data_IF_088375793656
#
_entry.id   IF_088375793656
#
_cell.length_a   1.000
_cell.length_b   1.000
_cell.length_c   1.000
_cell.angle_alpha   90.00
_cell.angle_beta   90.00
_cell.angle_gamma   90.00
#
_symmetry.space_group_name_H-M   'P 1'
#
loop_
_entity.id
_entity.type
_entity.pdbx_description
1 polymer ?
#
# COMPACT_ATOMS: atom_id res chain seq x y z
N UNK A 1 5.87 11.56 -5.41
CA UNK A 1 4.74 12.36 -4.79
C UNK A 1 3.86 11.95 -4.16
N UNK A 2 3.66 12.94 -3.22
CA UNK A 2 2.86 12.40 -2.84
C UNK A 2 1.40 12.89 -2.77
N UNK A 3 0.58 11.48 -2.34
CA UNK A 3 -0.86 12.09 -2.96
C UNK A 3 -1.73 13.50 -1.61
N UNK A 4 -1.62 14.30 -3.08
CA UNK A 4 -2.33 15.56 -2.20
C UNK A 4 -3.82 15.92 -2.39
N UNK A 5 -4.44 15.31 -1.95
CA UNK A 5 -5.92 15.89 -2.11
C UNK A 5 -5.69 17.38 -1.43
N UNK A 6 -5.88 18.35 -2.41
CA UNK A 6 -5.93 19.97 -2.27
C UNK A 6 -7.28 19.77 -2.56
N UNK A 7 -7.93 20.41 -0.89
CA UNK A 7 -9.05 20.67 -1.24
C UNK A 7 -9.32 22.70 -0.73
N UNK A 8 -9.20 23.18 -2.14
CA UNK A 8 -9.02 24.70 -2.03
C UNK A 8 -10.55 25.34 -1.58
N UNK A 9 -10.60 25.81 -0.67
CA UNK A 9 -11.77 25.85 0.43
C UNK A 9 -12.75 27.24 -0.97
N UNK A 10 -11.87 27.88 -1.86
CA UNK A 10 -12.71 28.83 -2.86
C UNK A 10 -13.08 27.97 -3.97
N UNK A 11 -12.92 26.67 -4.31
CA UNK A 11 -13.45 25.80 -5.40
C UNK A 11 -14.54 25.05 -4.99
N UNK A 12 -14.52 24.55 -3.86
CA UNK A 12 -15.48 24.05 -2.98
C UNK A 12 -17.06 24.80 -2.36
N UNK A 13 -17.17 26.36 -2.85
CA UNK A 13 -18.19 27.25 -1.62
C UNK A 13 -18.73 28.70 -2.54
N UNK A 14 -19.76 28.59 -2.85
CA UNK A 14 -20.37 29.98 -3.90
C UNK A 14 -19.39 30.82 -3.38
N UNK A 15 -19.34 32.13 -4.13
CA UNK A 15 -17.85 33.25 -3.87
C UNK A 15 -18.60 33.97 -2.37
N UNK A 16 -19.90 34.03 -2.18
CA UNK A 16 -20.26 34.59 -0.81
C UNK A 16 -20.11 33.66 0.25
N UNK A 17 -19.95 32.13 0.09
CA UNK A 17 -19.48 31.45 1.10
C UNK A 17 -18.08 31.66 1.30
N UNK A 18 -17.47 31.35 0.33
CA UNK A 18 -15.85 31.86 0.52
C UNK A 18 -15.57 33.05 1.24
N UNK A 19 -16.58 34.07 0.58
CA UNK A 19 -16.16 35.72 1.80
C UNK A 19 -15.95 34.76 3.30
N UNK A 20 -17.46 34.22 3.21
CA UNK A 20 -18.23 34.17 4.90
C UNK A 20 -16.62 33.48 5.64
N UNK A 21 -15.68 32.71 4.50
CA UNK A 21 -14.53 31.49 5.41
C UNK A 21 -13.49 32.09 5.15
N UNK A 22 -13.17 33.23 4.62
CA UNK A 22 -12.29 33.87 4.62
C UNK A 22 -12.83 34.65 5.67
N UNK A 23 -13.85 35.81 6.23
CA UNK A 23 -14.00 36.41 7.09
C UNK A 23 -13.85 35.91 8.38
N UNK A 24 -13.66 34.20 8.78
CA UNK A 24 -13.30 33.48 9.95
C UNK A 24 -11.99 34.41 10.18
N UNK A 25 -11.68 34.10 11.56
CA UNK A 25 -10.53 34.51 12.52
C UNK A 25 -9.46 33.23 11.40
N UNK A 26 -7.98 33.51 11.65
CA UNK A 26 -7.21 32.40 10.99
C UNK A 26 -7.05 31.08 12.31
N UNK A 27 -7.54 31.30 13.10
CA UNK A 27 -7.69 29.79 14.34
C UNK A 27 -8.83 29.38 14.14
N UNK A 28 -10.11 29.81 13.35
CA UNK A 28 -11.19 29.15 13.30
C UNK A 28 -11.45 28.89 12.03
N UNK A 29 -10.35 29.30 10.78
CA UNK A 29 -10.20 28.81 9.42
C UNK A 29 -9.22 27.61 9.27
N UNK A 30 -8.45 27.50 10.37
CA UNK A 30 -7.53 26.25 10.76
C UNK A 30 -8.08 25.19 11.01
N UNK A 31 -9.17 25.23 12.16
CA UNK A 31 -10.06 24.42 13.05
C UNK A 31 -11.44 23.61 12.12
N UNK A 32 -11.42 24.64 11.12
CA UNK A 32 -12.60 24.48 10.14
C UNK A 32 -12.20 23.15 9.05
N UNK A 33 -10.94 23.50 8.53
CA UNK A 33 -10.37 22.93 7.83
C UNK A 33 -9.84 21.56 8.07
N UNK A 34 -9.08 21.69 9.40
CA UNK A 34 -8.99 19.92 10.36
C UNK A 34 -10.18 18.90 10.78
N UNK A 35 -11.00 19.59 10.86
CA UNK A 35 -12.51 19.18 11.04
C UNK A 35 -13.08 18.59 9.71
N UNK A 36 -13.23 19.00 8.51
CA UNK A 36 -13.04 18.64 7.30
C UNK A 36 -12.17 17.49 6.69
N UNK A 37 -10.96 17.63 7.00
CA UNK A 37 -9.56 16.95 6.92
C UNK A 37 -10.24 15.86 7.37
N UNK A 38 -10.65 15.39 9.46
CA UNK A 38 -11.04 14.30 9.98
C UNK A 38 -12.19 13.91 9.16
N UNK A 39 -13.22 14.63 8.86
CA UNK A 39 -14.53 14.42 8.12
C UNK A 39 -13.74 12.89 6.94
N UNK A 40 -13.00 13.75 6.03
CA UNK A 40 -12.54 12.78 4.81
C UNK A 40 -12.03 11.84 5.05
N UNK A 41 -11.23 11.88 6.19
CA UNK A 41 -10.08 10.41 6.69
C UNK A 41 -11.44 9.41 6.99
N UNK A 42 -12.86 10.10 7.99
CA UNK A 42 -13.47 8.94 7.80
C UNK A 42 -14.06 8.25 6.93
N UNK A 43 -14.61 9.22 5.91
CA UNK A 43 -15.60 8.68 4.54
C UNK A 43 -14.10 7.89 3.89
N UNK A 44 -13.21 8.21 3.14
CA UNK A 44 -12.07 6.86 2.67
C UNK A 44 -11.68 6.18 3.91
N UNK A 45 -11.78 5.83 5.36
CA UNK A 45 -12.38 4.70 5.93
C UNK A 45 -13.06 3.84 5.97
N UNK A 46 -13.94 4.74 5.63
CA UNK A 46 -15.16 3.57 5.50
C UNK A 46 -15.17 3.13 3.90
N UNK A 47 -14.88 4.31 2.84
CA UNK A 47 -14.59 2.99 1.29
C UNK A 47 -13.86 1.95 1.67
N UNK A 48 -12.57 1.51 2.43
CA UNK A 48 -11.60 0.73 2.19
C UNK A 48 -12.38 -0.13 2.91
N UNK A 49 -13.28 -0.21 4.15
CA UNK A 49 -13.86 -1.22 4.90
C UNK A 49 -15.11 -1.96 4.01
N UNK A 50 -15.61 -1.10 3.43
CA UNK A 50 -17.11 -1.26 2.41
C UNK A 50 -16.40 -2.12 0.87
N UNK A 51 -15.20 -1.66 0.81
CA UNK A 51 -14.34 -2.21 -1.05
C UNK A 51 -14.84 -1.91 -1.86
N UNK A 52 -15.10 -0.16 -1.34
CA UNK A 52 -15.74 0.38 -3.05
C UNK A 52 -15.02 1.89 -3.01
N UNK A 53 -14.95 2.42 -4.09
CA UNK A 53 -14.40 3.39 -5.03
C UNK A 53 -14.86 4.55 -4.15
N UNK A 54 -14.82 6.00 -4.68
CA UNK A 54 -15.30 7.19 -4.36
C UNK A 54 -17.35 7.16 -4.84
N UNK A 55 -17.06 6.49 -5.96
CA UNK A 55 -18.48 6.38 -7.21
C UNK A 55 -19.20 4.80 -6.46
N UNK A 56 -18.83 4.62 -5.80
CA UNK A 56 -19.38 3.37 -4.88
C UNK A 56 -19.22 2.20 -5.76
N UNK A 57 -18.80 2.19 -6.83
CA UNK A 57 -17.92 0.66 -7.72
C UNK A 57 -17.36 -0.21 -6.68
N UNK A 58 -17.02 -1.67 -6.72
CA UNK A 58 -16.16 -2.32 -6.01
C UNK A 58 -14.84 -2.56 -6.24
N UNK A 59 -13.96 -2.26 -5.34
CA UNK A 59 -12.16 -2.22 -5.53
C UNK A 59 -11.76 -3.37 -6.51
N UNK A 60 -11.02 -3.70 -7.22
CA UNK A 60 -11.03 -4.63 -8.20
C UNK A 60 -10.14 -5.65 -7.37
N UNK A 61 -10.22 -6.38 -7.04
CA UNK A 61 -9.74 -7.81 -6.00
C UNK A 61 -7.77 -7.81 -5.96
N UNK A 62 -7.58 -9.02 -5.58
CA UNK A 62 -6.59 -9.40 -5.33
C UNK A 62 -6.12 -10.01 -5.90
N UNK A 63 -5.28 -10.32 -6.72
CA UNK A 63 -4.95 -11.39 -7.80
C UNK A 63 -4.73 -12.83 -6.74
N UNK A 64 -4.23 -12.95 -5.86
CA UNK A 64 -4.10 -14.03 -5.06
C UNK A 64 -4.58 -13.40 -3.83
N UNK A 65 -5.43 -14.77 -3.07
CA UNK A 65 -6.30 -14.30 -1.82
C UNK A 65 -7.18 -13.89 -1.80
N UNK A 66 -8.52 -14.32 -0.72
CA UNK A 66 -9.50 -13.05 -0.84
C UNK A 66 -9.96 -12.38 0.26
N UNK A 67 -8.57 -11.91 1.05
CA UNK A 67 -8.45 -10.90 1.96
C UNK A 67 -9.05 -9.89 1.54
N UNK A 68 -9.29 -8.21 2.26
CA UNK A 68 -9.26 -7.33 1.87
C UNK A 68 -8.50 -6.62 1.12
N UNK A 69 -8.39 -5.24 0.29
CA UNK A 69 -7.24 -4.59 -0.47
C UNK A 69 -7.51 -3.68 0.33
N UNK A 70 -6.21 -2.98 0.66
CA UNK A 70 -5.71 -1.14 1.36
C UNK A 70 -6.43 -1.54 2.45
N UNK A 71 -6.32 -2.74 3.60
CA UNK A 71 -6.43 -2.34 4.67
C UNK A 71 -5.25 -1.31 5.73
N UNK A 72 -4.48 -1.50 5.17
CA UNK A 72 -3.24 -0.99 6.05
C UNK A 72 -2.97 0.89 6.08
N UNK A 73 -3.90 1.13 5.08
CA UNK A 73 -3.97 2.20 4.55
C UNK A 73 -4.99 2.84 5.41
N UNK A 74 -6.12 2.47 6.25
CA UNK A 74 -7.06 3.12 6.96
C UNK A 74 -6.60 3.40 8.32
N UNK A 75 -4.96 3.44 8.60
CA UNK A 75 -3.74 3.83 9.87
C UNK A 75 -2.69 4.93 9.48
N UNK A 76 -2.75 5.91 9.95
CA UNK A 76 -1.89 6.89 10.32
C UNK A 76 -2.27 8.18 9.21
N UNK A 77 -3.42 8.18 8.49
CA UNK A 77 -3.96 9.80 7.52
C UNK A 77 -3.75 10.19 8.48
N UNK A 78 -3.72 11.45 8.46
CA UNK A 78 -3.56 13.00 9.30
C UNK A 78 -3.99 14.03 8.18
N UNK A 79 -4.54 14.80 8.43
CA UNK A 79 -5.26 16.23 7.91
C UNK A 79 -4.04 17.41 8.14
N UNK A 80 -3.46 17.73 6.99
CA UNK A 80 -2.39 18.88 7.18
C UNK A 80 -2.75 19.94 6.52
N UNK A 81 -2.75 21.35 7.18
CA UNK A 81 -3.56 22.01 6.71
C UNK A 81 -1.91 22.75 6.68
N UNK A 82 -2.37 23.09 5.54
CA UNK A 82 -0.67 24.28 5.07
C UNK A 82 -1.22 25.98 4.72
N UNK A 83 -0.54 27.12 4.94
CA UNK A 83 -0.89 28.08 5.37
C UNK A 83 -2.39 28.94 5.63
N UNK A 84 -3.16 27.80 6.70
CA UNK A 84 -4.27 27.74 6.48
C UNK A 84 -5.70 28.09 5.94
N UNK A 85 -4.96 27.86 4.13
CA UNK A 85 -5.72 27.94 3.13
C UNK A 85 -6.46 26.57 2.62
N UNK A 86 -5.00 25.33 2.71
CA UNK A 86 -5.03 24.42 2.03
C UNK A 86 -5.37 23.35 2.51
N UNK A 87 -5.76 22.38 2.64
CA UNK A 87 -6.05 21.05 3.44
C UNK A 87 -5.52 20.07 2.99
N UNK A 88 -4.59 19.49 3.16
CA UNK A 88 -3.42 18.25 2.54
C UNK A 88 -4.13 16.67 3.04
N UNK A 89 -4.35 15.74 2.61
CA UNK A 89 -4.34 15.05 3.31
C UNK A 89 -3.30 13.59 3.20
N UNK A 90 -2.70 13.38 4.63
CA UNK A 90 -1.05 12.75 4.13
C UNK A 90 -1.50 11.78 5.12
N UNK A 91 -0.11 10.78 4.94
CA UNK A 91 0.31 9.78 5.88
C UNK A 91 1.43 10.03 6.96
N UNK A 92 1.39 9.54 8.27
CA UNK A 92 2.48 9.84 9.11
C UNK A 92 4.45 9.30 8.41
N UNK A 93 3.85 8.18 7.74
CA UNK A 93 4.71 7.78 7.33
C UNK A 93 4.99 7.89 5.34
N UNK A 94 5.98 8.48 4.84
CA UNK A 94 5.95 9.16 3.40
C UNK A 94 6.01 7.80 2.56
N UNK A 95 6.62 6.45 2.75
CA UNK A 95 6.50 5.43 2.29
C UNK A 95 5.22 4.84 2.23
N UNK A 96 4.57 4.82 3.31
CA UNK A 96 2.97 4.60 3.39
C UNK A 96 2.23 5.49 2.21
N UNK A 97 2.31 6.55 2.06
CA UNK A 97 1.77 7.75 1.57
C UNK A 97 1.94 7.54 0.05
N UNK A 98 3.16 7.30 -0.44
CA UNK A 98 3.26 7.12 -1.84
C UNK A 98 3.30 6.06 -2.41
N UNK A 99 2.72 4.48 -1.50
CA UNK A 99 1.88 3.30 -1.70
C UNK A 99 0.57 3.43 -1.91
N UNK A 100 0.21 4.39 -0.73
CA UNK A 100 -1.20 4.85 -0.84
C UNK A 100 -1.41 5.61 -1.99
N UNK A 101 -0.86 6.35 -3.11
CA UNK A 101 -0.89 7.14 -4.08
C UNK A 101 -0.83 6.31 -5.64
N UNK A 102 0.40 5.29 -5.26
CA UNK A 102 0.12 4.65 -6.56
C UNK A 102 -1.12 3.43 -6.67
N UNK A 103 -1.42 3.02 -5.20
CA UNK A 103 -3.20 2.49 -5.34
C UNK A 103 -4.58 3.12 -6.40
N UNK A 104 -4.30 4.79 -5.19
CA UNK A 104 -5.42 5.40 -5.80
C UNK A 104 -5.26 5.83 -7.07
N UNK A 105 -4.09 6.13 -7.95
CA UNK A 105 -3.95 6.28 -9.34
C UNK A 105 -4.08 5.50 -10.11
N UNK A 106 -3.77 4.20 -9.76
CA UNK A 106 -3.05 2.86 -10.52
C UNK A 106 -1.68 3.29 -11.07
N UNK A 107 -0.79 2.48 -10.92
CA UNK A 107 0.55 2.17 -11.35
C UNK A 107 1.45 0.84 -11.56
N UNK A 108 2.45 1.15 -12.91
CA UNK A 108 3.04 0.02 -13.32
C UNK A 108 3.83 0.39 -12.86
N UNK A 109 4.53 -0.71 -12.31
CA UNK A 109 5.88 -0.47 -11.85
C UNK A 109 7.15 -2.04 -12.80
N UNK A 110 7.79 -0.95 -13.29
CA UNK A 110 8.88 -1.98 -13.95
C UNK A 110 10.50 -2.47 -12.61
N UNK A 111 9.98 -3.82 -12.84
CA UNK A 111 11.12 -4.08 -11.77
C UNK A 111 12.16 -5.07 -12.42
N UNK A 112 13.63 -5.08 -11.89
CA UNK A 112 13.96 -5.63 -12.63
C UNK A 112 15.14 -7.06 -11.09
N UNK A 113 15.76 -7.65 -11.58
CA UNK A 113 15.97 -8.82 -10.92
C UNK A 113 17.28 -8.31 -10.14
N UNK A 114 17.87 -7.43 -10.72
CA UNK A 114 19.06 -7.05 -10.33
C UNK A 114 18.82 -5.50 -9.67
N UNK A 115 17.77 -4.70 -9.30
CA UNK A 115 17.26 -3.74 -8.71
C UNK A 115 16.72 -4.46 -7.09
N UNK A 116 16.06 -5.44 -7.81
CA UNK A 116 15.26 -6.14 -6.91
C UNK A 116 16.50 -6.42 -5.32
N UNK A 117 17.28 -7.27 -6.21
CA UNK A 117 18.27 -7.56 -5.01
C UNK A 117 19.30 -6.93 -4.16
N UNK A 118 19.39 -5.74 -5.33
CA UNK A 118 19.90 -4.61 -4.44
C UNK A 118 19.38 -4.31 -3.59
N UNK A 119 17.62 -3.40 -3.50
CA UNK A 119 16.44 -3.42 -2.66
C UNK A 119 17.00 -4.48 -1.46
N UNK A 120 17.04 -5.71 -1.62
CA UNK A 120 17.00 -6.72 -0.93
C UNK A 120 18.40 -6.82 0.14
N UNK A 121 19.64 -6.71 -0.57
CA UNK A 121 20.88 -6.60 0.09
C UNK A 121 21.24 -5.34 0.90
N UNK A 122 20.22 -4.57 1.30
CA UNK A 122 20.34 -3.69 2.23
C UNK A 122 21.00 -4.05 3.52
N UNK A 123 20.74 -4.66 3.88
CA UNK A 123 21.06 -5.28 5.26
C UNK A 123 22.66 -6.18 4.81
N UNK A 124 23.39 -6.57 4.04
CA UNK A 124 24.35 -7.17 3.12
C UNK A 124 24.15 -8.30 2.52
N UNK A 125 24.53 -9.26 1.87
CA UNK A 125 24.75 -10.35 0.81
C UNK A 125 24.25 -11.21 1.70
N UNK A 126 23.16 -12.65 1.74
CA UNK A 126 23.20 -13.57 2.13
C UNK A 126 24.52 -14.56 2.20
N UNK A 127 24.68 -15.38 3.10
CA UNK A 127 25.71 -15.86 2.45
C UNK A 127 25.50 -17.43 1.75
N UNK A 128 24.82 -17.55 0.50
CA UNK A 128 24.51 -18.46 -0.31
C UNK A 128 25.48 -20.21 0.62
N UNK A 129 26.41 -20.08 1.13
CA UNK A 129 27.31 -21.36 1.53
C UNK A 129 27.00 -21.78 2.72
N UNK A 130 26.10 -21.19 3.33
CA UNK A 130 25.38 -21.38 4.58
C UNK A 130 24.28 -22.16 3.99
N UNK A 131 24.59 -23.80 5.22
CA UNK A 131 23.23 -24.04 5.50
C UNK A 131 21.86 -23.78 4.85
N UNK A 132 21.56 -24.75 4.27
CA UNK A 132 19.65 -24.18 3.76
C UNK A 132 18.54 -24.11 4.76
N UNK A 133 18.17 -23.21 5.03
CA UNK A 133 17.66 -22.64 6.28
C UNK A 133 16.27 -23.75 5.91
N UNK A 134 15.34 -23.87 7.21
CA UNK A 134 14.13 -24.36 7.70
C UNK A 134 13.00 -24.45 6.49
N UNK A 135 13.00 -22.88 6.08
CA UNK A 135 12.24 -22.52 5.53
C UNK A 135 11.79 -23.20 3.89
N UNK A 136 13.39 -23.26 3.66
CA UNK A 136 13.79 -23.90 2.04
C UNK A 136 13.54 -25.29 2.21
N UNK A 137 14.17 -25.92 3.20
CA UNK A 137 13.91 -27.38 3.65
C UNK A 137 12.58 -27.79 3.44
N UNK A 138 11.65 -27.24 4.16
CA UNK A 138 10.07 -27.14 4.25
C UNK A 138 9.47 -27.36 2.54
N UNK A 139 9.93 -26.26 1.76
CA UNK A 139 9.46 -25.97 0.65
C UNK A 139 9.51 -26.69 -0.29
N UNK A 140 11.16 -27.51 0.09
CA UNK A 140 11.69 -28.54 -0.66
C UNK A 140 10.61 -29.93 -0.76
N UNK A 141 10.14 -30.39 0.57
CA UNK A 141 9.60 -31.19 1.09
C UNK A 141 8.42 -31.53 0.73
N UNK A 142 7.33 -30.23 0.11
CA UNK A 142 6.22 -29.88 0.09
C UNK A 142 6.60 -30.09 -1.23
N UNK A 143 7.56 -29.78 -2.46
CA UNK A 143 7.87 -29.52 -4.00
C UNK A 143 7.75 -31.30 -3.94
N UNK A 144 8.17 -31.93 -2.84
CA UNK A 144 8.32 -33.40 -3.32
C UNK A 144 9.37 -33.68 -3.69
N UNK A 145 10.60 -33.12 -2.77
CA UNK A 145 12.16 -33.25 -3.63
C UNK A 145 12.34 -34.66 -2.67
N UNK A 146 12.94 -35.09 -3.71
CA UNK A 146 13.58 -36.52 -3.51
C UNK A 146 15.26 -36.47 -3.93
N UNK A 147 16.01 -37.27 -3.12
CA UNK A 147 17.30 -37.60 -3.90
C UNK A 147 17.35 -39.46 -4.09
N UNK A 148 18.00 -39.61 -5.53
CA UNK A 148 18.62 -40.45 -5.99
C UNK A 148 19.53 -41.31 -4.89
N UNK A 149 19.47 -42.57 -4.70
CA UNK A 149 20.17 -43.42 -3.54
C UNK A 149 21.23 -43.94 -4.94
N UNK A 150 22.14 -44.62 -4.19
CA UNK A 150 23.59 -45.18 -5.18
C UNK A 150 23.14 -46.31 -5.82
N UNK A 151 22.45 -46.94 -5.19
CA UNK A 151 21.62 -48.50 -5.71
C UNK A 151 20.41 -48.31 -6.31
N UNK A 152 20.06 -47.39 -6.55
CA UNK A 152 18.10 -47.23 -7.23
C UNK A 152 17.65 -46.69 -6.65
N UNK A 153 16.39 -45.83 -7.08
CA UNK A 153 15.00 -45.68 -6.14
C UNK A 153 15.88 -44.40 -5.91
N UNK A 154 14.63 -43.73 -5.25
CA UNK A 154 14.60 -42.38 -4.39
C UNK A 154 14.01 -42.36 -3.26
N UNK A 155 14.97 -41.58 -2.59
CA UNK A 155 14.68 -41.00 -0.85
C UNK A 155 14.44 -39.43 -0.78
N UNK A 156 12.98 -39.70 0.83
CA UNK A 156 12.78 -38.07 0.65
C UNK A 156 13.39 -37.84 1.78
N UNK A 157 14.22 -37.07 1.67
CA UNK A 157 14.66 -36.23 3.43
C UNK A 157 14.05 -35.61 4.14
N UNK A 158 14.71 -36.06 5.44
CA UNK A 158 14.07 -35.21 6.69
C UNK A 158 14.65 -33.71 6.42
N UNK A 159 13.81 -32.48 7.12
CA UNK A 159 14.60 -31.13 7.05
C UNK A 159 15.65 -31.11 7.69
N UNK A 160 16.17 -31.88 8.50
CA UNK A 160 17.63 -31.69 9.51
C UNK A 160 18.90 -32.22 8.34
N UNK A 161 18.28 -33.13 7.31
CA UNK A 161 19.39 -33.75 6.54
C UNK A 161 19.32 -33.06 5.08
N UNK A 162 18.33 -32.00 4.33
CA UNK A 162 18.34 -31.28 3.70
C UNK A 162 19.46 -29.84 4.35
N UNK A 163 18.79 -29.65 5.30
CA UNK A 163 19.86 -28.99 5.52
C UNK A 163 21.62 -28.57 5.75
N UNK A 164 21.71 -29.81 6.20
CA UNK A 164 23.26 -30.47 6.51
C UNK A 164 23.33 -30.76 5.00
N UNK A 165 22.68 -30.77 3.78
CA UNK A 165 23.57 -31.68 2.60
C UNK A 165 23.24 -30.74 1.19
N UNK A 166 22.87 -29.26 1.57
CA UNK A 166 22.77 -28.12 0.89
C UNK A 166 23.27 -26.94 1.69
N UNK A 167 23.22 -26.45 0.44
CA UNK A 167 23.64 -24.80 1.00
C UNK A 167 22.80 -23.56 0.81
N UNK A 168 22.27 -22.93 1.00
CA UNK A 168 20.91 -21.53 0.79
C UNK A 168 20.55 -21.32 -0.49
N UNK A 169 22.20 -21.10 -1.94
CA UNK A 169 21.96 -21.26 -2.68
C UNK A 169 21.35 -22.13 -3.63
N UNK A 170 22.38 -23.41 -3.19
CA UNK A 170 21.51 -25.29 -3.96
C UNK A 170 20.25 -24.80 -3.87
N UNK A 171 19.68 -24.99 -2.72
CA UNK A 171 18.53 -25.13 -2.01
C UNK A 171 17.59 -23.86 -2.89
N UNK A 172 18.00 -23.24 -2.91
CA UNK A 172 17.10 -22.22 -4.08
C UNK A 172 16.88 -22.25 -5.27
N UNK A 173 18.24 -22.61 -5.72
CA UNK A 173 17.66 -22.82 -7.48
C UNK A 173 17.17 -24.39 -7.56
N UNK A 174 17.31 -25.10 -6.75
CA UNK A 174 15.87 -26.44 -6.62
C UNK A 174 14.74 -26.09 -6.47
N UNK A 175 14.40 -25.04 -5.35
CA UNK A 175 12.64 -24.42 -5.31
C UNK A 175 12.70 -24.10 -6.83
N UNK A 176 13.76 -23.10 -7.39
CA UNK A 176 12.72 -22.54 -8.29
C UNK A 176 12.94 -23.41 -9.69
N UNK A 177 13.64 -24.50 -9.91
CA UNK A 177 13.37 -25.77 -10.83
C UNK A 177 12.44 -26.36 -10.72
N UNK A 178 12.26 -26.94 -9.31
CA UNK A 178 10.54 -27.59 -9.27
C UNK A 178 9.80 -26.77 -9.02
N UNK A 179 9.48 -25.59 -8.99
CA UNK A 179 8.23 -24.73 -9.40
C UNK A 179 8.03 -23.90 -10.71
N UNK A 180 9.16 -24.06 -11.45
CA UNK A 180 9.29 -23.04 -12.77
C UNK A 180 9.68 -23.93 -13.63
N UNK A 181 10.23 -25.34 -14.14
CA UNK A 181 11.02 -25.97 -14.70
C UNK A 181 12.37 -25.26 -15.40
N UNK A 182 12.92 -23.81 -14.83
CA UNK A 182 13.95 -23.51 -15.32
C UNK A 182 15.01 -23.16 -14.23
N UNK A 183 16.06 -23.02 -14.17
CA UNK A 183 17.13 -22.74 -13.21
C UNK A 183 17.45 -21.15 -13.57
N UNK A 184 16.83 -20.42 -14.46
CA UNK A 184 16.98 -19.15 -14.43
C UNK A 184 15.90 -18.39 -14.57
N UNK A 185 16.09 -17.73 -13.65
CA UNK A 185 15.09 -16.46 -12.78
C UNK A 185 14.80 -15.32 -14.16
N UNK A 186 13.53 -15.43 -13.79
CA UNK A 186 13.33 -14.09 -14.78
C UNK A 186 14.46 -12.76 -14.51
N UNK A 187 14.87 -11.52 -15.36
CA UNK A 187 15.80 -10.97 -15.06
C UNK A 187 14.85 -9.55 -15.00
N UNK A 188 13.28 -9.22 -15.74
CA UNK A 188 12.40 -8.26 -15.30
C UNK A 188 11.20 -8.70 -15.03
N UNK A 189 10.15 -7.84 -14.78
CA UNK A 189 8.47 -8.28 -14.58
C UNK A 189 8.01 -7.04 -14.12
N UNK A 190 6.41 -6.58 -14.34
CA UNK A 190 5.88 -5.92 -14.34
C UNK A 190 4.96 -5.89 -13.14
N UNK A 191 4.41 -5.08 -12.52
CA UNK A 191 3.66 -5.23 -11.37
C UNK A 191 2.57 -3.93 -11.96
N UNK A 192 1.53 -3.93 -11.97
CA UNK A 192 0.81 -3.71 -12.44
C UNK A 192 -0.70 -3.45 -10.96
N UNK A 193 -0.57 -2.24 -10.49
CA UNK A 193 -1.61 -2.05 -9.23
C UNK A 193 -2.53 -1.05 -9.93
N UNK A 194 -3.77 -1.92 -9.82
CA UNK A 194 -5.17 -1.44 -10.25
C UNK A 194 -4.82 -0.17 -10.10
N UNK A 195 -5.89 0.49 -10.50
CA UNK A 195 -6.38 2.05 -9.94
C UNK A 195 -7.73 1.79 -9.24
N UNK A 196 -7.74 2.17 -7.47
CA UNK A 196 -8.67 2.04 -6.53
C UNK A 196 -8.57 3.60 -5.93
N UNK A 197 -9.88 4.31 -6.57
CA UNK A 197 -10.25 5.71 -6.05
C UNK A 197 -10.70 5.87 -4.90
N UNK A 198 -10.13 5.77 -3.62
CA UNK A 198 -10.56 5.25 -2.09
C UNK A 198 -9.92 7.25 -1.33
N UNK A 199 -9.42 7.50 -2.27
CA UNK A 199 -9.23 8.92 -1.96
C UNK A 199 -10.24 10.04 -2.27
N UNK A 200 -10.86 11.20 -1.88
CA UNK A 200 -11.94 12.86 -2.41
C UNK A 200 -12.87 12.05 -2.18
N UNK A 201 -13.94 13.35 -1.84
CA UNK A 201 -14.88 13.07 -2.04
C UNK A 201 -15.56 14.03 -3.17
N UNK A 202 -17.21 14.38 -3.48
CA UNK A 202 -17.65 14.99 -4.12
C UNK A 202 -17.89 16.01 -4.11
N UNK A 203 -17.61 17.02 -4.76
CA UNK A 203 -17.57 18.60 -4.55
C UNK A 203 -19.19 18.43 -4.02
N UNK A 204 -20.01 18.08 -4.41
CA UNK A 204 -21.40 18.55 -3.60
C UNK A 204 -21.43 18.60 -2.18
N UNK A 205 -20.56 17.47 -1.69
CA UNK A 205 -20.99 17.01 -0.38
C UNK A 205 -19.73 17.32 0.27
N UNK A 206 -18.57 17.67 0.14
CA UNK A 206 -16.98 18.85 0.61
C UNK A 206 -17.99 20.13 0.63
N UNK A 207 -18.86 20.38 -0.30
CA UNK A 207 -19.20 22.09 -0.13
C UNK A 207 -20.71 21.80 1.27
N UNK A 208 -21.22 20.90 0.84
CA UNK A 208 -22.40 21.02 2.52
C UNK A 208 -21.82 21.11 3.31
N UNK A 209 -20.60 19.59 3.48
CA UNK A 209 -20.10 19.42 4.89
C UNK A 209 -19.34 20.95 5.48
N UNK A 210 -18.69 21.96 4.43
CA UNK A 210 -18.05 22.91 4.77
C UNK A 210 -19.12 23.85 4.97
N UNK A 211 -20.13 24.31 4.51
CA UNK A 211 -21.46 25.08 4.78
C UNK A 211 -21.77 24.77 6.67
N UNK A 212 -21.39 23.18 6.75
CA UNK A 212 -22.19 22.71 8.04
C UNK A 212 -21.21 23.60 9.58
N UNK A 213 -19.70 23.39 8.76
CA UNK A 213 -18.83 23.72 9.29
C UNK A 213 -18.29 25.25 9.63
N UNK A 214 -18.69 26.11 8.87
CA UNK A 214 -18.78 27.41 8.90
C UNK A 214 -19.81 27.90 9.86
N UNK A 215 -20.74 27.39 9.85
CA UNK A 215 -22.21 27.88 10.74
C UNK A 215 -21.97 27.36 12.21
N UNK A 216 -21.21 26.25 11.92
CA UNK A 216 -20.64 26.27 13.78
C UNK A 216 -19.62 26.61 14.13
N UNK A 217 -18.87 26.81 13.18
CA UNK A 217 -17.51 27.71 13.75
C UNK A 217 -18.39 29.46 14.22
N UNK A 218 -19.27 29.75 13.56
CA UNK A 218 -19.63 31.13 13.93
C UNK A 218 -20.27 30.95 15.01
N UNK A 219 -21.25 29.93 15.53
CA UNK A 219 -21.97 29.75 16.77
C UNK A 219 -21.42 29.38 17.83
N UNK A 220 -19.80 29.24 17.74
CA UNK A 220 -18.86 29.44 19.30
C UNK A 220 -18.12 30.65 19.04
N UNK A 221 -18.17 30.98 20.11
CA UNK A 221 -17.79 32.42 20.58
C UNK A 221 -16.01 32.05 21.24
#
# INVERSE_FOLDING_TARGET
MKPVITLNASDAVSARKALEALALSPKKRFWLLKDLGRWEIRQTKSRIRRQKDVNGKPFEKRKRGEEPVLPSFTHGMEPYVQDRLMLNLTWKSKAKGQKAAANHLGHIEHMTAAGHIKKMNKRGEPDYDAPATDEQAIALRRLGYKLKRKGGGYNRLSKRNIARRMTIGQAGVIIRMMRTGSRKGKQSWTIENPQREFLGTSKERVRARLVQNIEKARQRR
#
